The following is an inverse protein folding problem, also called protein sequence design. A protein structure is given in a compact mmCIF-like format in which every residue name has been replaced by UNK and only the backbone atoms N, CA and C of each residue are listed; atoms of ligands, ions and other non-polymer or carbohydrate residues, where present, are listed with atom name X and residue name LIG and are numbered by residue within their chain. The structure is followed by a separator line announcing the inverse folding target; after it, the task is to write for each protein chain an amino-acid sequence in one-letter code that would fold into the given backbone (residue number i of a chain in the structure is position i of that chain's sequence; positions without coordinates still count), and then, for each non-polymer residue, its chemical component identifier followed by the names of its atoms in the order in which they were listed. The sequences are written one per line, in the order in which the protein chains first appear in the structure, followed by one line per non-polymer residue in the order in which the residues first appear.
data_IF_377759488112
#
_entry.id   IF_377759488112
#
_cell.length_a   1.000
_cell.length_b   1.000
_cell.length_c   1.000
_cell.angle_alpha   90.00
_cell.angle_beta   90.00
_cell.angle_gamma   90.00
#
_symmetry.space_group_name_H-M   'P 1'
#
loop_
_entity.id
_entity.type
_entity.pdbx_description
1 polymer ?
#
# COMPACT_ATOMS: atom_id res chain seq x y z
N UNK A 1 -2.60 -21.31 16.44
CA UNK A 1 -2.40 -19.80 16.05
C UNK A 1 -2.95 -18.92 17.00
N UNK A 2 -3.24 -18.14 17.01
CA UNK A 2 -3.30 -16.77 17.66
C UNK A 2 -3.14 -15.42 17.00
N UNK A 3 -4.20 -14.78 17.15
CA UNK A 3 -4.70 -13.86 16.08
C UNK A 3 -5.26 -12.07 17.11
N UNK A 4 -4.88 -11.61 16.57
CA UNK A 4 -4.50 -9.83 17.46
C UNK A 4 -5.44 -9.11 16.37
N UNK A 5 -6.39 -7.87 16.84
CA UNK A 5 -6.39 -6.94 16.29
C UNK A 5 -6.07 -5.69 16.72
N UNK A 6 -5.45 -4.37 16.09
CA UNK A 6 -5.57 -2.78 16.39
C UNK A 6 -5.67 -1.95 15.67
N UNK A 7 -6.69 -0.69 15.68
CA UNK A 7 -6.37 0.03 15.20
C UNK A 7 -5.57 0.67 14.71
N UNK A 8 -4.71 1.01 13.60
CA UNK A 8 -3.32 1.33 12.87
C UNK A 8 -3.58 1.76 11.25
N UNK A 9 -3.10 2.56 10.95
CA UNK A 9 -2.99 2.90 9.36
C UNK A 9 -4.63 3.42 9.14
N UNK A 10 -5.08 3.88 10.05
CA UNK A 10 -6.89 4.21 8.96
C UNK A 10 -7.59 3.26 9.23
N UNK A 11 -7.18 1.87 9.88
CA UNK A 11 -8.26 0.93 9.38
C UNK A 11 -8.02 -0.06 10.36
N UNK A 12 -8.51 -1.44 10.54
CA UNK A 12 -8.28 -2.38 11.49
C UNK A 12 -7.34 -3.19 11.21
N UNK A 13 -6.01 -3.24 11.50
CA UNK A 13 -5.02 -4.29 11.25
C UNK A 13 -5.28 -5.42 12.15
N UNK A 14 -5.26 -6.38 11.31
CA UNK A 14 -4.99 -7.96 12.15
C UNK A 14 -3.73 -8.80 11.57
N UNK A 15 -3.02 -9.03 12.87
CA UNK A 15 -2.15 -10.50 12.75
C UNK A 15 -2.46 -11.62 13.18
N UNK A 16 -2.12 -12.51 12.56
CA UNK A 16 -2.63 -13.88 12.84
C UNK A 16 -1.12 -14.72 12.31
N UNK A 17 -0.75 -15.48 13.51
CA UNK A 17 0.66 -15.89 13.67
C UNK A 17 0.42 -17.71 13.92
N UNK A 18 1.06 -18.64 13.54
CA UNK A 18 0.97 -19.60 14.18
C UNK A 18 2.72 -20.44 14.46
N UNK A 19 2.47 -21.33 15.66
CA UNK A 19 4.27 -21.85 14.99
C UNK A 19 4.45 -22.77 14.25
N UNK A 20 5.82 -23.50 14.30
CA UNK A 20 6.06 -24.18 13.72
C UNK A 20 5.57 -25.87 14.37
N UNK A 21 5.53 -26.94 13.67
CA UNK A 21 4.76 -28.05 14.23
C UNK A 21 5.91 -28.73 14.51
N UNK A 22 7.44 -28.15 14.44
CA UNK A 22 8.55 -29.31 15.45
C UNK A 22 9.28 -28.77 16.60
N UNK A 23 8.93 -27.19 16.78
CA UNK A 23 9.54 -26.98 18.05
C UNK A 23 8.99 -27.78 19.25
N UNK A 24 9.87 -28.54 19.98
CA UNK A 24 10.00 -29.08 21.04
C UNK A 24 9.43 -28.15 22.20
N UNK A 25 8.97 -27.97 23.52
CA UNK A 25 8.66 -26.70 24.28
C UNK A 25 7.26 -26.97 24.75
N UNK A 26 6.62 -26.22 25.66
CA UNK A 26 5.75 -26.52 26.62
C UNK A 26 4.91 -25.70 25.91
N UNK A 27 3.55 -25.66 25.73
CA UNK A 27 2.65 -24.91 24.81
C UNK A 27 2.70 -23.28 25.39
N UNK A 28 3.05 -22.77 26.85
CA UNK A 28 2.58 -21.99 26.87
C UNK A 28 3.64 -21.49 27.05
N UNK A 29 4.71 -21.32 26.91
CA UNK A 29 6.23 -20.82 26.32
C UNK A 29 5.89 -20.17 24.92
N UNK A 30 5.04 -21.06 23.97
CA UNK A 30 5.16 -20.95 22.56
C UNK A 30 4.58 -19.81 22.55
N UNK A 31 2.83 -19.89 22.96
CA UNK A 31 1.91 -18.94 22.97
C UNK A 31 2.54 -17.35 23.15
N UNK A 32 3.41 -17.38 24.34
CA UNK A 32 3.64 -16.30 25.06
C UNK A 32 4.93 -15.73 23.74
N UNK A 33 5.77 -16.41 22.94
CA UNK A 33 6.41 -16.13 22.11
C UNK A 33 5.80 -15.93 20.71
N UNK A 34 4.57 -16.07 20.01
CA UNK A 34 4.10 -15.70 19.40
C UNK A 34 3.24 -14.42 19.80
N UNK A 35 2.63 -14.72 20.85
CA UNK A 35 2.52 -12.83 21.22
C UNK A 35 3.55 -11.54 21.58
N UNK A 36 4.46 -11.79 21.91
CA UNK A 36 5.71 -11.38 21.75
C UNK A 36 6.14 -10.97 19.65
N UNK A 37 6.16 -11.75 19.15
CA UNK A 37 6.37 -11.59 17.84
C UNK A 37 4.39 -10.48 17.44
N UNK A 38 3.79 -11.61 17.36
CA UNK A 38 2.70 -10.02 16.84
C UNK A 38 2.55 -8.97 17.66
N UNK A 39 2.86 -8.70 18.62
CA UNK A 39 3.25 -7.32 19.69
C UNK A 39 4.65 -6.83 19.04
N UNK A 40 5.95 -6.99 18.76
CA UNK A 40 6.70 -6.09 17.67
C UNK A 40 6.40 -6.50 16.10
N UNK A 41 5.55 -7.12 15.68
CA UNK A 41 4.82 -6.53 14.23
C UNK A 41 3.89 -5.49 14.49
N UNK A 42 3.22 -5.64 15.48
CA UNK A 42 2.18 -4.25 15.24
C UNK A 42 3.10 -2.98 15.34
N UNK A 43 3.81 -2.94 16.36
CA UNK A 43 5.19 -1.92 16.65
C UNK A 43 6.08 -1.37 15.16
N UNK A 44 5.87 -2.77 14.71
CA UNK A 44 6.47 -2.24 13.08
C UNK A 44 5.44 -1.54 12.53
N UNK A 45 4.35 -2.00 12.34
CA UNK A 45 3.29 -1.18 11.42
C UNK A 45 3.13 0.74 12.00
N UNK A 46 3.22 0.33 13.44
CA UNK A 46 3.28 2.24 13.87
C UNK A 46 4.08 2.78 13.25
N UNK A 47 5.19 2.28 13.12
CA UNK A 47 6.42 2.78 13.03
C UNK A 47 6.58 3.32 11.72
N UNK A 48 6.05 2.81 10.69
CA UNK A 48 5.79 2.67 9.42
C UNK A 48 4.91 3.41 8.89
N UNK A 49 3.30 3.51 9.98
CA UNK A 49 2.80 4.93 9.96
C UNK A 49 2.55 5.73 10.11
N UNK A 50 4.03 6.02 11.85
CA UNK A 50 4.45 7.52 11.77
C UNK A 50 5.05 8.09 10.50
N UNK A 51 6.23 7.57 10.05
CA UNK A 51 7.11 7.57 8.98
C UNK A 51 6.34 8.56 7.45
N UNK A 52 5.01 7.67 7.41
CA UNK A 52 4.67 7.94 5.77
C UNK A 52 3.40 8.12 5.91
N UNK A 53 2.63 8.49 7.53
CA UNK A 53 1.42 9.28 7.23
C UNK A 53 1.26 10.84 6.71
N UNK A 54 0.62 11.22 5.52
CA UNK A 54 0.38 12.17 5.52
C UNK A 54 -0.58 13.22 6.52
N UNK A 55 -1.45 12.16 7.42
CA UNK A 55 -2.07 13.30 8.38
C UNK A 55 -1.60 13.18 9.73
N UNK A 56 0.13 12.86 9.95
CA UNK A 56 1.11 13.25 10.82
C UNK A 56 1.85 14.02 10.48
N UNK A 57 1.56 15.52 11.12
CA UNK A 57 2.52 16.87 10.65
C UNK A 57 4.12 16.36 10.99
N UNK A 58 4.55 15.70 11.49
CA UNK A 58 5.76 15.50 11.70
C UNK A 58 6.78 13.70 10.94
N UNK A 59 5.24 13.54 10.60
CA UNK A 59 6.08 12.25 8.86
C UNK A 59 7.12 12.90 8.34
N UNK A 60 8.14 12.40 8.16
CA UNK A 60 9.00 12.45 7.24
C UNK A 60 8.54 12.93 5.54
N UNK A 61 7.25 12.03 5.35
CA UNK A 61 6.55 12.53 4.28
C UNK A 61 6.54 13.91 4.44
N UNK A 62 5.94 14.38 5.53
CA UNK A 62 4.79 15.66 5.23
C UNK A 62 6.70 16.56 5.77
N UNK A 63 8.12 16.14 6.57
CA UNK A 63 9.47 17.17 5.94
C UNK A 63 9.46 17.27 4.28
N UNK A 64 9.25 16.67 3.96
CA UNK A 64 9.16 16.53 2.44
C UNK A 64 8.39 17.37 1.48
N UNK A 65 7.37 17.10 1.89
CA UNK A 65 6.25 17.95 1.24
C UNK A 65 6.35 19.51 1.33
N UNK A 66 6.52 20.21 2.66
CA UNK A 66 6.41 21.47 3.02
C UNK A 66 8.41 21.57 2.57
N UNK A 67 9.37 21.18 2.06
CA UNK A 67 10.05 21.49 1.90
C UNK A 67 11.33 21.10 0.36
N UNK A 68 10.09 21.32 -0.60
CA UNK A 68 10.01 21.09 -2.46
C UNK A 68 11.93 21.62 -2.64
N UNK A 69 12.42 21.41 -3.27
CA UNK A 69 14.16 22.06 -3.77
C UNK A 69 15.07 21.37 -2.55
N UNK A 70 14.63 21.03 -1.42
CA UNK A 70 15.63 21.40 -0.17
C UNK A 70 16.02 19.21 -0.47
N UNK A 71 17.17 19.17 -0.27
CA UNK A 71 17.79 17.50 -0.14
C UNK A 71 17.40 17.10 1.39
N UNK A 72 16.59 16.16 1.89
CA UNK A 72 16.09 15.87 2.85
C UNK A 72 16.51 14.38 3.57
N UNK A 73 17.45 14.21 4.68
CA UNK A 73 18.29 12.93 4.81
C UNK A 73 16.95 11.88 5.36
N UNK A 74 16.34 11.08 4.82
CA UNK A 74 14.90 10.31 5.33
C UNK A 74 15.64 8.99 6.11
N UNK A 75 14.45 8.43 6.54
CA UNK A 75 14.97 6.42 7.49
C UNK A 75 15.27 5.60 6.18
N UNK A 76 15.82 4.67 6.39
CA UNK A 76 15.46 3.76 5.56
C UNK A 76 14.62 2.93 5.17
N UNK A 77 13.41 3.43 6.12
CA UNK A 77 11.86 2.82 5.11
C UNK A 77 11.68 3.99 4.53
N UNK A 78 11.44 4.67 4.94
CA UNK A 78 11.07 6.14 3.64
C UNK A 78 11.47 6.10 2.53
N UNK A 79 13.25 6.07 2.45
CA UNK A 79 13.59 5.94 1.52
C UNK A 79 13.68 4.69 0.55
N UNK A 80 13.00 3.58 0.94
CA UNK A 80 13.00 2.20 0.21
C UNK A 80 11.44 2.77 -0.35
N UNK A 81 10.42 3.09 0.30
CA UNK A 81 9.43 3.16 -0.19
C UNK A 81 9.09 3.99 -0.95
N UNK A 82 9.87 5.05 -1.18
CA UNK A 82 9.96 6.28 -2.26
C UNK A 82 11.10 5.68 -3.23
N UNK A 83 12.30 5.16 -3.37
CA UNK A 83 12.31 3.63 -4.17
C UNK A 83 11.77 3.23 -5.11
N UNK A 84 10.66 2.40 -4.39
CA UNK A 84 9.78 1.43 -4.57
C UNK A 84 8.56 2.58 -5.91
N UNK A 85 7.86 3.31 -5.21
CA UNK A 85 7.30 4.32 -5.81
C UNK A 85 7.70 5.03 -6.89
N UNK A 86 8.84 5.45 -6.81
CA UNK A 86 9.77 5.75 -8.04
C UNK A 86 10.14 4.42 -9.58
N UNK A 87 10.24 3.71 -9.05
CA UNK A 87 10.71 2.67 -9.35
C UNK A 87 9.54 2.36 -10.68
N UNK A 88 8.04 1.96 -9.86
CA UNK A 88 6.78 1.92 -9.96
C UNK A 88 6.33 2.51 -11.30
N UNK A 89 6.33 4.10 -10.79
CA UNK A 89 5.97 5.21 -11.54
C UNK A 89 6.93 5.13 -12.75
N UNK A 90 7.94 4.85 -12.67
CA UNK A 90 8.93 4.64 -14.19
C UNK A 90 8.06 3.40 -14.95
N UNK A 91 8.16 2.43 -13.89
CA UNK A 91 7.75 1.24 -14.61
C UNK A 91 6.37 0.88 -15.43
N UNK A 92 5.68 1.99 -14.78
CA UNK A 92 4.07 2.02 -15.35
C UNK A 92 3.18 3.15 -15.92
N UNK A 93 4.75 3.76 -16.52
CA UNK A 93 4.27 4.79 -17.73
C UNK A 93 3.94 6.21 -16.47
N UNK A 94 4.12 6.20 -15.14
CA UNK A 94 3.26 7.44 -14.35
C UNK A 94 1.35 6.88 -14.17
N UNK A 95 0.96 5.34 -15.02
CA UNK A 95 -0.33 5.10 -13.85
C UNK A 95 0.06 4.74 -12.81
N UNK A 96 0.93 4.53 -11.37
CA UNK A 96 1.09 4.75 -10.59
C UNK A 96 1.54 5.70 -10.39
N UNK A 97 0.81 6.93 -9.41
CA UNK A 97 1.48 8.09 -9.15
C UNK A 97 1.74 8.84 -7.83
N UNK A 98 2.64 8.00 -7.00
CA UNK A 98 2.38 9.22 -5.97
C UNK A 98 2.60 10.82 -5.46
N UNK A 99 2.92 11.67 -6.80
CA UNK A 99 2.65 13.12 -6.59
C UNK A 99 1.63 13.60 -7.22
N UNK A 100 0.41 13.05 -6.70
CA UNK A 100 -1.07 13.22 -6.60
C UNK A 100 -1.29 14.40 -5.47
N UNK A 101 -0.99 14.49 -4.75
CA UNK A 101 -1.45 14.92 -3.52
C UNK A 101 -2.11 16.46 -3.89
N UNK A 102 -1.25 17.04 -4.52
CA UNK A 102 -1.86 18.76 -4.99
C UNK A 102 -3.15 18.31 -5.68
N UNK A 103 -3.63 17.55 -6.15
CA UNK A 103 -5.16 16.74 -6.68
C UNK A 103 -5.96 16.73 -6.13
N UNK A 104 -5.58 15.67 -4.72
CA UNK A 104 -6.10 14.99 -3.78
C UNK A 104 -6.53 16.28 -2.90
N UNK A 105 -5.60 17.53 -2.80
CA UNK A 105 -6.07 18.54 -2.05
C UNK A 105 -6.89 19.41 -2.74
N UNK A 106 -6.89 19.11 -3.94
CA UNK A 106 -8.22 20.51 -4.17
C UNK A 106 -9.35 19.77 -4.31
N UNK A 107 -9.37 18.88 -4.38
CA UNK A 107 -10.88 17.51 -4.37
C UNK A 107 -10.90 17.55 -2.66
N UNK A 108 -10.39 17.88 -2.16
CA UNK A 108 -10.99 17.60 -0.89
C UNK A 108 -10.80 16.25 -0.07
N UNK A 109 -9.70 15.74 -0.92
CA UNK A 109 -9.40 14.22 -0.13
C UNK A 109 -8.41 14.06 0.81
N UNK A 110 -7.56 15.00 0.86
CA UNK A 110 -6.47 15.18 1.34
C UNK A 110 -6.65 16.45 2.52
N UNK A 111 -6.68 16.73 3.77
CA UNK A 111 -6.06 18.19 4.18
C UNK A 111 -5.28 18.92 3.65
N UNK A 112 -6.16 20.19 3.28
CA UNK A 112 -5.01 21.39 3.05
C UNK A 112 -4.12 22.01 3.50
N UNK A 113 -2.86 22.14 2.81
CA UNK A 113 -1.29 22.30 3.32
C UNK A 113 -1.36 23.75 3.13
N UNK A 114 -1.00 24.57 4.58
CA UNK A 114 -1.15 25.86 3.90
C UNK A 114 0.00 26.55 3.07
N UNK A 115 -0.78 27.67 2.20
CA UNK A 115 -0.02 28.93 2.06
C UNK A 115 1.25 28.73 0.64
N UNK A 116 1.18 27.74 0.17
CA UNK A 116 2.21 28.03 -0.94
C UNK A 116 1.48 27.55 -2.63
N UNK A 117 2.01 28.08 -3.68
CA UNK A 117 1.37 27.36 -4.65
C UNK A 117 1.96 25.98 -5.19
N UNK A 118 0.86 25.22 -5.47
CA UNK A 118 1.29 24.21 -5.19
C UNK A 118 0.86 23.61 -6.76
N UNK A 119 1.62 22.66 -7.26
CA UNK A 119 1.03 21.70 -8.52
C UNK A 119 0.42 20.78 -8.58
N UNK A 120 -0.34 20.71 -9.24
CA UNK A 120 -1.30 19.73 -8.68
C UNK A 120 -1.44 18.44 -9.01
N UNK A 121 0.10 17.90 -9.55
CA UNK A 121 0.21 16.26 -10.40
C UNK A 121 1.94 16.62 -10.26
N UNK A 122 2.96 15.97 -10.75
CA UNK A 122 3.96 15.69 -11.06
C UNK A 122 4.11 14.49 -11.59
N UNK A 123 5.10 13.82 -12.20
CA UNK A 123 6.14 12.68 -12.29
C UNK A 123 6.71 11.75 -11.52
N UNK A 124 7.12 10.09 -11.98
CA UNK A 124 7.98 9.56 -11.19
C UNK A 124 9.67 10.52 -10.96
N UNK A 125 9.97 11.54 -11.80
CA UNK A 125 11.08 11.74 -12.27
C UNK A 125 11.33 13.03 -11.48
N UNK A 126 10.05 13.74 -10.59
CA UNK A 126 9.97 14.88 -9.67
C UNK A 126 10.82 14.29 -8.49
N UNK A 127 10.61 12.90 -8.14
CA UNK A 127 10.83 12.54 -6.86
C UNK A 127 12.67 12.15 -7.04
N UNK A 128 13.89 13.14 -6.49
CA UNK A 128 15.33 12.87 -6.90
C UNK A 128 15.66 12.21 -5.40
N UNK A 129 16.62 11.12 -5.69
CA UNK A 129 16.82 10.55 -4.51
C UNK A 129 18.33 10.64 -4.73
N UNK A 130 19.23 10.69 -3.90
CA UNK A 130 20.78 10.75 -3.24
C UNK A 130 21.29 10.20 -2.24
N UNK A 131 22.02 8.93 -2.32
CA UNK A 131 22.04 8.23 -0.87
C UNK A 131 20.64 7.65 -0.63
N UNK A 132 21.20 8.63 1.06
CA UNK A 132 19.78 8.45 1.93
C UNK A 132 19.18 10.08 1.71
N UNK A 133 19.13 10.53 1.02
CA UNK A 133 18.69 11.53 1.04
C UNK A 133 17.87 12.22 -0.52
N UNK A 134 16.82 12.55 0.12
CA UNK A 134 15.09 12.57 -1.03
C UNK A 134 14.97 14.32 -1.08
N UNK A 135 14.71 14.57 -2.14
CA UNK A 135 14.17 16.27 -2.73
C UNK A 135 13.25 15.70 -3.73
N UNK A 136 11.86 16.82 -3.77
CA UNK A 136 11.17 16.90 -4.61
C UNK A 136 11.65 18.63 -5.45
N UNK A 137 11.97 18.30 -6.78
CA UNK A 137 12.39 19.15 -7.76
C UNK A 137 11.55 19.93 -7.74
N UNK A 138 10.09 19.84 -7.52
CA UNK A 138 9.60 20.98 -8.03
C UNK A 138 7.97 21.34 -6.87
N UNK A 139 7.39 21.88 -6.84
CA UNK A 139 6.81 22.46 -5.65
C UNK A 139 5.41 21.60 -5.85
N UNK A 140 5.22 19.95 -4.97
CA UNK A 140 4.79 19.05 -5.63
C UNK A 140 4.28 18.26 -3.50
N UNK A 141 3.12 17.66 -4.40
CA UNK A 141 2.56 16.98 -2.83
C UNK A 141 2.89 15.36 -2.72
N UNK A 142 3.45 15.21 -2.06
CA UNK A 142 3.85 13.19 -1.78
C UNK A 142 1.85 12.92 -1.15
N UNK A 143 1.81 11.81 -1.80
CA UNK A 143 0.95 10.85 -1.07
C UNK A 143 1.43 9.37 -1.33
N UNK A 144 1.55 8.71 0.18
CA UNK A 144 1.87 7.00 -0.42
C UNK A 144 0.80 6.32 -0.14
N UNK A 145 0.01 7.01 -0.21
CA UNK A 145 -1.48 6.06 0.36
C UNK A 145 -2.12 4.68 -0.67
N UNK A 146 -1.32 4.99 -1.63
CA UNK A 146 -1.72 3.59 -2.45
C UNK A 146 -0.58 2.76 -2.46
N UNK A 147 0.67 2.68 -1.11
CA UNK A 147 1.27 1.57 -1.39
C UNK A 147 2.54 1.71 0.03
N UNK A 148 1.56 2.49 0.83
CA UNK A 148 2.53 2.74 2.36
C UNK A 148 2.29 1.48 3.48
N UNK A 149 0.34 0.97 2.55
CA UNK A 149 -0.39 -0.12 3.43
C UNK A 149 0.04 -1.17 3.13
N UNK A 150 0.34 -1.35 2.40
CA UNK A 150 1.16 -2.56 1.44
C UNK A 150 2.46 -2.86 2.46
N UNK A 151 3.43 -1.68 2.23
CA UNK A 151 4.82 -1.90 2.31
C UNK A 151 4.79 -2.25 3.94
N UNK A 152 3.82 -1.56 5.14
CA UNK A 152 4.04 -1.83 6.40
C UNK A 152 3.18 -3.38 7.01
N UNK A 153 2.30 -3.77 5.75
CA UNK A 153 2.04 -5.46 6.20
C UNK A 153 3.26 -6.18 5.30
N UNK A 154 3.92 -5.90 4.94
CA UNK A 154 5.43 -6.88 4.24
C UNK A 154 6.65 -6.72 5.44
N UNK A 155 6.52 -5.43 5.77
CA UNK A 155 7.53 -5.19 7.64
C UNK A 155 6.98 -6.08 8.56
N UNK A 156 5.91 -5.95 8.60
CA UNK A 156 5.24 -6.57 9.66
C UNK A 156 5.07 -8.35 9.90
N UNK A 157 5.22 -8.72 8.31
CA UNK A 157 5.40 -10.05 8.18
C UNK A 157 7.03 -10.37 8.02
N UNK A 158 7.65 -9.49 7.62
CA UNK A 158 9.49 -9.69 7.52
C UNK A 158 9.72 -9.86 9.26
N UNK A 159 9.20 -9.21 10.29
CA UNK A 159 9.26 -9.26 11.71
C UNK A 159 8.69 -10.46 12.39
N UNK A 160 7.81 -11.12 11.61
CA UNK A 160 7.21 -12.64 12.42
C UNK A 160 7.97 -13.35 11.74
N UNK A 161 8.67 -12.96 10.94
CA UNK A 161 9.32 -14.51 9.98
C UNK A 161 10.43 -14.27 10.75
N UNK A 162 11.16 -13.00 11.15
CA UNK A 162 12.63 -12.95 11.75
C UNK A 162 12.31 -13.32 13.64
N UNK A 163 11.29 -13.21 13.75
CA UNK A 163 10.69 -13.82 15.00
C UNK A 163 10.68 -15.12 15.27
N UNK A 164 10.75 -16.44 14.01
CA UNK A 164 10.98 -17.67 13.55
C UNK A 164 8.96 -18.09 13.80
N UNK A 165 8.43 -17.30 13.74
CA UNK A 165 6.89 -17.64 13.10
C UNK A 165 6.89 -18.64 11.73
N UNK A 166 6.00 -19.72 12.19
CA UNK A 166 6.32 -20.68 10.99
C UNK A 166 5.23 -20.42 9.88
N UNK A 167 4.42 -19.64 10.32
CA UNK A 167 2.77 -19.17 9.39
C UNK A 167 1.94 -18.58 9.76
N UNK A 168 1.44 -17.71 8.87
CA UNK A 168 0.48 -16.55 9.36
C UNK A 168 0.03 -15.37 8.31
N UNK A 169 -0.62 -14.59 8.76
CA UNK A 169 -1.32 -13.67 8.02
C UNK A 169 -1.33 -12.19 8.92
N UNK A 170 -1.33 -11.07 7.79
CA UNK A 170 -1.77 -9.84 8.19
C UNK A 170 -1.94 -9.25 7.20
N UNK A 171 -3.43 -8.35 7.75
CA UNK A 171 -4.30 -7.87 7.06
C UNK A 171 -4.44 -6.66 7.28
N UNK A 172 -4.61 -5.56 6.56
CA UNK A 172 -4.21 -4.14 6.93
C UNK A 172 -5.32 -3.12 5.68
N UNK A 173 -7.19 -3.49 6.61
CA UNK A 173 -8.10 -2.82 5.91
C UNK A 173 -8.47 -3.74 4.34
N UNK A 174 -7.74 -4.90 3.93
CA UNK A 174 -7.76 -5.38 2.93
C UNK A 174 -6.71 -5.90 1.94
N UNK A 175 -5.33 -4.74 2.08
CA UNK A 175 -3.92 -5.35 2.21
C UNK A 175 -4.09 -6.22 2.38
N UNK A 176 -3.78 -7.55 2.13
CA UNK A 176 -3.24 -8.66 2.76
C UNK A 176 -2.07 -9.70 2.54
N UNK A 177 -1.27 -10.04 3.26
CA UNK A 177 -0.22 -11.00 3.27
C UNK A 177 -0.19 -12.32 3.68
N UNK A 178 -0.16 -13.81 3.48
CA UNK A 178 -0.18 -14.80 3.89
C UNK A 178 1.53 -15.11 3.74
N UNK A 179 1.51 -16.11 4.80
CA UNK A 179 2.84 -16.58 4.62
C UNK A 179 3.07 -18.31 5.35
N UNK A 180 4.49 -18.74 4.99
CA UNK A 180 5.01 -19.75 5.44
C UNK A 180 3.79 -20.56 5.19
N UNK A 181 3.73 -21.69 6.33
CA UNK A 181 2.44 -22.62 6.18
C UNK A 181 1.16 -22.51 6.13
N UNK A 182 0.88 -21.32 6.31
CA UNK A 182 -0.24 -21.00 6.21
C UNK A 182 -1.06 -20.54 4.93
N UNK A 183 -2.72 -21.20 4.81
CA UNK A 183 -3.11 -20.38 3.56
C UNK A 183 -4.88 -19.66 4.44
N UNK A 184 -5.22 -18.74 3.41
CA UNK A 184 -6.62 -18.44 3.85
C UNK A 184 -7.45 -18.01 2.45
N UNK A 185 -8.92 -18.50 2.77
CA UNK A 185 -9.95 -17.99 1.96
C UNK A 185 -10.09 -16.77 2.75
N UNK A 186 -10.40 -16.04 1.12
CA UNK A 186 -10.40 -14.81 1.21
C UNK A 186 -11.65 -14.39 0.25
N UNK A 187 -12.69 -13.53 0.77
CA UNK A 187 -13.97 -13.35 -0.17
C UNK A 187 -13.24 -11.92 -0.43
N UNK A 188 -13.32 -11.68 -1.92
CA UNK A 188 -13.03 -10.80 -2.72
C UNK A 188 -14.18 -9.79 -2.95
N UNK A 189 -14.36 -8.34 -2.74
CA UNK A 189 -15.26 -7.61 -3.01
C UNK A 189 -15.52 -7.40 -4.27
N UNK A 190 -16.89 -7.31 -4.82
CA UNK A 190 -17.25 -6.91 -5.90
C UNK A 190 -18.56 -5.94 -5.78
N UNK A 191 -18.91 -5.36 -7.44
CA UNK A 191 -20.38 -4.59 -7.32
C UNK A 191 -21.35 -4.92 -6.05
N UNK A 192 -21.60 -6.12 -5.74
CA UNK A 192 -22.57 -6.30 -6.33
C UNK A 192 -22.77 -7.06 -4.02
N UNK A 193 -21.24 -6.79 -3.55
CA UNK A 193 -20.86 -7.23 -2.22
C UNK A 193 -20.06 -8.37 -2.33
N UNK A 194 -19.63 -8.97 -1.44
CA UNK A 194 -18.59 -10.13 -1.04
C UNK A 194 -18.90 -11.44 -2.60
N UNK A 195 -18.06 -11.42 -3.02
CA UNK A 195 -18.95 -12.22 -4.13
C UNK A 195 -17.71 -13.66 -4.64
N UNK A 196 -16.51 -13.57 -4.54
CA UNK A 196 -14.94 -13.80 -5.19
C UNK A 196 -14.68 -15.02 -3.93
N UNK A 197 -14.19 -16.03 -3.84
CA UNK A 197 -13.78 -16.54 -2.86
C UNK A 197 -12.18 -17.01 -3.95
N UNK A 198 -11.33 -16.47 -2.97
CA UNK A 198 -9.66 -16.85 -3.48
C UNK A 198 -8.88 -17.79 -2.36
N UNK A 199 -8.74 -19.03 -2.99
CA UNK A 199 -7.59 -19.22 -1.80
C UNK A 199 -6.12 -18.41 -1.54
N UNK A 200 -5.65 -17.65 -0.61
CA UNK A 200 -4.09 -17.41 -0.73
C UNK A 200 -3.06 -17.99 -0.15
N UNK A 201 -1.89 -18.39 -0.64
CA UNK A 201 -1.34 -18.58 0.61
C UNK A 201 0.48 -18.28 -0.01
N UNK A 202 1.36 -17.77 0.93
CA UNK A 202 2.41 -17.35 0.45
C UNK A 202 2.46 -15.88 -0.66
N UNK A 203 1.25 -15.48 -0.53
CA UNK A 203 1.03 -14.43 -1.57
C UNK A 203 0.27 -12.97 -0.69
N UNK A 204 0.34 -12.29 -1.46
CA UNK A 204 -0.23 -11.05 -1.45
C UNK A 204 -1.29 -10.73 -1.90
N UNK A 205 -2.70 -9.94 -1.18
CA UNK A 205 -3.67 -9.75 -2.07
C UNK A 205 -4.52 -8.45 -1.96
N UNK A 206 -4.45 -7.18 -2.43
CA UNK A 206 -4.85 -5.96 -2.35
C UNK A 206 -6.11 -6.17 -3.08
N UNK A 207 -7.10 -5.13 -2.68
CA UNK A 207 -8.44 -4.78 -3.42
C UNK A 207 -8.50 -3.48 -3.34
N UNK A 208 -8.53 -2.33 -4.31
CA UNK A 208 -9.34 -0.91 -4.77
C UNK A 208 -10.28 -0.67 -4.79
N UNK A 209 -11.23 0.31 -4.73
CA UNK A 209 -12.47 1.09 -5.60
C UNK A 209 -11.71 2.07 -6.03
N UNK A 210 -11.84 1.74 -7.33
CA UNK A 210 -11.97 2.60 -8.45
C UNK A 210 -12.98 3.95 -8.51
N UNK A 211 -12.71 5.17 -8.41
CA UNK A 211 -13.57 6.13 -8.54
C UNK A 211 -13.49 7.72 -9.00
N UNK A 212 -13.75 8.51 -9.63
CA UNK A 212 -12.98 9.37 -10.26
C UNK A 212 -14.04 10.57 -9.20
N UNK A 213 -15.23 10.23 -8.63
CA UNK A 213 -15.72 10.85 -7.30
C UNK A 213 -15.48 10.37 -5.88
N UNK A 214 -15.71 11.56 -5.46
CA UNK A 214 -15.09 11.33 -4.12
C UNK A 214 -16.82 10.72 -3.49
N UNK A 215 -16.52 9.00 -3.02
CA UNK A 215 -17.41 9.00 -1.95
C UNK A 215 -17.44 9.34 -0.05
N UNK A 216 -18.21 9.46 0.70
CA UNK A 216 -17.95 9.28 1.78
C UNK A 216 -17.42 8.07 2.44
N UNK A 217 -18.08 6.63 1.53
CA UNK A 217 -17.97 5.64 2.51
C UNK A 217 -16.63 4.91 2.04
N UNK A 218 -15.75 5.58 1.10
CA UNK A 218 -14.73 5.28 0.32
C UNK A 218 -14.03 6.06 -0.42
N UNK A 219 -12.65 6.55 0.31
CA UNK A 219 -12.20 7.55 -0.13
C UNK A 219 -10.49 7.19 -1.29
N UNK A 220 -10.83 5.92 -2.02
CA UNK A 220 -10.30 5.68 -2.98
C UNK A 220 -10.51 6.41 -4.32
N UNK A 221 -9.94 7.54 -4.61
CA UNK A 221 -9.49 8.58 -6.07
C UNK A 221 -9.07 8.00 -6.45
N UNK A 222 -9.28 7.56 -7.76
CA UNK A 222 -8.30 7.56 -9.23
C UNK A 222 -8.17 8.62 -9.41
N UNK A 223 -7.06 9.19 -9.84
CA UNK A 223 -7.11 10.60 -10.53
C UNK A 223 -5.55 10.38 -11.90
N UNK A 224 -6.56 11.37 -12.85
CA UNK A 224 -5.96 10.94 -14.09
C UNK A 224 -4.57 11.63 -14.07
N UNK A 225 -3.47 10.73 -14.85
CA UNK A 225 -1.95 11.19 -15.41
C UNK A 225 -2.71 12.17 -16.70
N UNK A 226 -1.39 13.01 -16.05
CA UNK A 226 -2.04 14.14 -17.77
C UNK A 226 -1.00 13.78 -19.21
N UNK A 227 -0.42 12.86 -19.00
CA UNK A 227 0.10 12.32 -20.29
C UNK A 227 0.27 11.00 -20.50
N UNK A 228 -1.49 10.48 -20.30
CA UNK A 228 -1.79 8.63 -20.29
C UNK A 228 -3.09 8.92 -21.55
N UNK A 229 -1.96 9.00 -23.03
CA UNK A 229 -3.06 9.03 -24.09
C UNK A 229 -3.86 7.40 -24.13
N UNK A 230 -3.94 6.84 -23.95
CA UNK A 230 -4.57 5.44 -24.40
C UNK A 230 -5.14 4.76 -22.87
N UNK A 231 -5.48 5.92 -21.99
CA UNK A 231 -6.84 6.09 -21.01
C UNK A 231 -8.08 5.88 -21.31
N UNK A 232 -8.55 4.67 -21.38
CA UNK A 232 -9.69 4.17 -21.72
C UNK A 232 -10.57 3.94 -20.56
N UNK A 233 -10.91 5.02 -19.72
CA UNK A 233 -11.30 4.99 -18.56
C UNK A 233 -12.85 5.16 -18.11
N UNK A 234 -14.22 4.18 -18.40
CA UNK A 234 -15.14 4.55 -18.05
C UNK A 234 -14.90 5.24 -16.64
N UNK A 235 -15.53 6.51 -17.29
CA UNK A 235 -15.27 7.28 -15.85
C UNK A 235 -16.43 7.49 -15.08
N UNK A 236 -18.00 6.82 -15.56
CA UNK A 236 -19.11 6.79 -14.99
C UNK A 236 -18.99 5.17 -14.34
N UNK A 237 -18.39 4.03 -14.17
CA UNK A 237 -18.50 3.16 -13.49
C UNK A 237 -17.49 3.37 -12.57
N UNK A 238 -18.09 3.18 -11.18
CA UNK A 238 -17.28 2.53 -10.05
C UNK A 238 -16.66 1.55 -10.16
N UNK A 239 -15.41 1.09 -10.22
CA UNK A 239 -14.75 -0.37 -9.59
C UNK A 239 -14.33 -1.00 -8.74
N UNK A 240 -14.03 -2.20 -8.93
CA UNK A 240 -13.33 -2.98 -7.60
C UNK A 240 -12.15 -3.74 -8.33
N UNK A 241 -11.30 -3.03 -8.17
CA UNK A 241 -10.02 -4.08 -8.77
C UNK A 241 -9.14 -4.79 -7.35
N UNK A 242 -9.38 -6.13 -7.67
CA UNK A 242 -7.96 -6.96 -6.74
C UNK A 242 -7.04 -7.54 -7.24
N UNK A 243 -6.02 -7.35 -6.79
CA UNK A 243 -4.33 -8.06 -7.62
C UNK A 243 -3.50 -8.96 -6.31
N UNK A 244 -3.16 -9.80 -6.99
CA UNK A 244 -2.22 -10.36 -6.03
C UNK A 244 -0.60 -10.48 -6.63
N UNK A 245 -0.23 -9.94 -5.55
CA UNK A 245 1.83 -10.28 -5.56
C UNK A 245 2.33 -11.02 -4.42
N UNK A 246 3.99 -10.97 -5.08
CA UNK A 246 4.42 -11.61 -4.06
C UNK A 246 4.99 -10.87 -2.20
N UNK A 247 4.37 -9.24 -3.13
CA UNK A 247 4.49 -8.35 -2.30
C UNK A 247 3.32 -7.47 -1.79
N UNK A 248 2.87 -6.95 -0.35
CA UNK A 248 1.60 -6.34 -0.26
C UNK A 248 2.09 -4.81 -0.85
N UNK A 249 2.79 -4.28 -0.78
CA UNK A 249 3.06 -3.49 -1.29
C UNK A 249 2.91 -3.23 -2.88
N UNK A 250 3.25 -4.18 -3.30
CA UNK A 250 3.58 -4.22 -5.06
C UNK A 250 1.76 -4.64 -5.59
N UNK A 251 0.98 -5.65 -4.17
CA UNK A 251 -0.46 -5.71 -5.05
C UNK A 251 -1.41 -4.47 -4.58
N UNK A 252 -1.01 -3.64 -3.49
CA UNK A 252 -1.84 -2.07 -3.09
C UNK A 252 -1.33 -1.44 -4.16
N UNK A 253 0.04 -1.10 -4.60
CA UNK A 253 -0.01 0.01 -5.88
C UNK A 253 -0.21 -0.44 -7.05
N UNK A 254 -0.50 -1.77 -7.44
CA UNK A 254 -1.31 -2.60 -8.97
C UNK A 254 -2.39 -2.53 -9.35
N UNK A 255 -3.31 -2.15 -7.72
CA UNK A 255 -4.48 -1.97 -7.94
C UNK A 255 -4.64 -0.45 -8.37
N UNK A 256 -3.70 0.57 -8.36
CA UNK A 256 -4.31 1.73 -8.56
C UNK A 256 -3.50 2.08 -10.25
N UNK A 257 -2.59 1.19 -11.08
CA UNK A 257 -2.43 1.14 -12.35
C UNK A 257 -3.30 0.19 -13.10
N UNK A 258 -3.93 -0.87 -12.37
CA UNK A 258 -5.22 -1.41 -13.27
C UNK A 258 -5.94 -0.68 -12.98
N UNK A 259 -6.77 0.00 -12.25
CA UNK A 259 -8.04 1.19 -12.84
C UNK A 259 -7.47 2.24 -13.58
N UNK A 260 -6.94 2.47 -14.13
CA UNK A 260 -6.97 3.01 -15.66
C UNK A 260 -6.50 2.74 -16.89
N UNK A 261 -6.66 1.35 -16.42
CA UNK A 261 -6.74 0.11 -17.96
C UNK A 261 -8.06 -0.63 -18.17
N UNK A 262 -8.66 -0.85 -19.53
CA UNK A 262 -9.09 -1.68 -19.38
C UNK A 262 -8.79 -3.36 -18.95
N UNK A 263 -9.95 -3.84 -18.85
CA UNK A 263 -10.03 -5.47 -18.08
C UNK A 263 -8.51 -6.27 -19.06
N UNK A 264 -8.42 -6.41 -20.18
CA UNK A 264 -7.48 -6.70 -20.80
C UNK A 264 -6.47 -6.56 -20.89
N UNK A 265 -5.93 -5.21 -20.78
CA UNK A 265 -4.81 -3.99 -21.02
C UNK A 265 -4.49 -4.14 -19.67
N UNK A 266 -4.83 -4.45 -18.57
CA UNK A 266 -4.99 -4.31 -17.04
C UNK A 266 -4.60 -5.74 -16.93
N UNK A 267 -4.61 -6.73 -17.35
CA UNK A 267 -4.16 -8.30 -16.97
C UNK A 267 -2.50 -8.59 -17.39
N UNK A 268 -2.29 -7.94 -18.61
CA UNK A 268 -1.16 -7.74 -19.14
C UNK A 268 -0.03 -7.15 -18.63
N UNK A 269 -0.45 -6.06 -18.29
CA UNK A 269 0.21 -4.48 -17.40
C UNK A 269 0.59 -4.80 -16.22
N UNK A 270 -0.47 -5.98 -15.43
CA UNK A 270 -0.22 -5.65 -14.27
C UNK A 270 0.98 -7.17 -14.00
N UNK A 271 0.51 -8.24 -15.02
CA UNK A 271 1.28 -9.13 -15.25
C UNK A 271 2.96 -8.51 -15.48
N UNK A 272 3.35 -7.80 -16.47
CA UNK A 272 4.52 -7.20 -16.49
C UNK A 272 5.11 -6.44 -15.36
N UNK A 273 4.83 -6.11 -14.45
CA UNK A 273 4.54 -5.49 -13.18
C UNK A 273 5.03 -6.54 -12.01
N UNK A 274 5.05 -7.45 -12.18
CA UNK A 274 5.15 -8.84 -11.54
C UNK A 274 3.83 -9.18 -10.18
N UNK A 275 2.66 -8.34 -10.84
CA UNK A 275 1.35 -8.96 -9.94
C UNK A 275 0.25 -10.38 -11.40
N UNK A 276 -0.66 -10.20 -10.29
CA UNK A 276 -1.71 -11.05 -11.15
C UNK A 276 -3.05 -10.28 -10.83
N UNK A 277 -3.58 -9.83 -11.68
CA UNK A 277 -5.44 -9.53 -11.73
C UNK A 277 -5.48 -10.84 -11.43
N UNK A 278 -7.09 -10.34 -10.07
CA UNK A 278 -7.79 -11.30 -9.60
C UNK A 278 -9.35 -11.44 -9.93
N UNK A 279 -9.97 -10.08 -9.74
CA UNK A 279 -10.88 -9.87 -10.20
C UNK A 279 -10.88 -8.46 -10.52
N UNK A 280 -11.74 -7.73 -11.51
CA UNK A 280 -11.98 -6.34 -12.42
C UNK A 280 -13.36 -6.42 -12.60
N UNK A 281 -14.41 -6.18 -11.26
CA UNK A 281 -15.47 -5.75 -11.81
C UNK A 281 -16.26 -4.32 -11.46
#
# INVERSE_FOLDING_TARGET
MIRRAKPLLGTLVEIAAESLPHQGGEAQLKDKALETAISAAFSRVTHIGRLLSFHQQDSELNQLNRQPGIWISVSQDSLRVLKLAKWLGKASNNLFNCTVGGEMMSRGALPAYLGMPLLLQGEWQDIEIKDNQVRLARPLILTLDGIAKGYAVDMAVSELRRAGVGGGWVNAGGDLKVFGSASLNVLCRGPLGLSQKTCVSNMALASSRVSQTLSHDYPALLLPTGNVTDVNIDTERERIVSVSAPFAWRADALTKVAGYLSSDSAADKIADLGGRLVSFD
#
